data_IF_379236503990
#
_entry.id   IF_379236503990
#
_cell.length_a   1.000
_cell.length_b   1.000
_cell.length_c   1.000
_cell.angle_alpha   90.00
_cell.angle_beta   90.00
_cell.angle_gamma   90.00
#
_symmetry.space_group_name_H-M   'P 1'
#
loop_
_entity.id
_entity.type
_entity.pdbx_description
1 polymer ?
#
# COMPACT_ATOMS: atom_id res chain seq x y z
N UNK A 1 -19.28 27.32 38.46
CA UNK A 1 -18.93 27.52 36.52
C UNK A 1 -18.29 26.66 35.87
N UNK A 2 -18.84 25.93 34.87
CA UNK A 2 -17.81 24.61 34.83
C UNK A 2 -17.19 25.12 33.50
N UNK A 3 -16.03 25.45 33.03
CA UNK A 3 -15.51 25.44 31.46
C UNK A 3 -14.96 24.30 30.47
N UNK A 4 -16.16 23.70 29.78
CA UNK A 4 -14.99 22.80 29.24
C UNK A 4 -14.43 23.15 28.44
N UNK A 5 -12.65 23.10 28.91
CA UNK A 5 -11.43 23.18 28.50
C UNK A 5 -11.34 22.62 27.14
N UNK A 6 -11.80 23.01 25.88
CA UNK A 6 -11.88 22.13 24.75
C UNK A 6 -10.46 21.48 24.11
N UNK A 7 -10.52 20.27 24.26
CA UNK A 7 -9.82 19.16 23.82
C UNK A 7 -8.60 19.30 22.71
N UNK A 8 -7.76 20.11 22.54
CA UNK A 8 -7.21 20.77 21.31
C UNK A 8 -6.70 19.34 21.17
N UNK A 9 -7.30 18.54 20.31
CA UNK A 9 -6.27 17.24 19.20
C UNK A 9 -5.96 18.09 18.29
N UNK A 10 -4.43 18.38 18.93
CA UNK A 10 -3.06 18.23 17.76
C UNK A 10 -3.38 17.03 16.88
N UNK A 11 -3.46 17.40 15.97
CA UNK A 11 -3.69 16.58 14.79
C UNK A 11 -2.22 16.00 14.62
N UNK A 12 -1.09 15.05 15.42
CA UNK A 12 -0.38 14.38 15.43
C UNK A 12 -0.57 14.07 13.98
N UNK A 13 0.69 14.18 13.04
CA UNK A 13 0.80 13.13 11.66
C UNK A 13 0.62 12.49 12.35
N UNK A 14 -0.11 11.59 11.93
CA UNK A 14 -0.75 9.93 12.17
C UNK A 14 0.16 9.32 10.86
N UNK A 15 1.22 9.27 10.80
CA UNK A 15 2.16 8.13 9.97
C UNK A 15 1.29 6.98 9.96
N UNK A 16 0.73 6.15 8.87
CA UNK A 16 1.20 4.84 9.11
C UNK A 16 1.85 3.79 8.89
N UNK A 17 1.92 2.99 10.06
CA UNK A 17 3.39 1.79 10.08
C UNK A 17 2.86 0.77 9.09
N UNK A 18 3.19 0.67 7.59
CA UNK A 18 3.23 -0.15 6.45
C UNK A 18 3.53 -1.17 6.54
N UNK A 19 3.26 -2.49 6.66
CA UNK A 19 4.22 -3.94 6.89
C UNK A 19 5.43 -3.64 5.33
N UNK A 20 6.41 -4.00 6.02
CA UNK A 20 7.87 -4.01 5.01
C UNK A 20 7.23 -4.61 3.70
N UNK A 21 6.97 -5.70 3.36
CA UNK A 21 6.54 -6.11 2.07
C UNK A 21 5.57 -5.17 1.47
N UNK A 22 4.59 -4.58 2.32
CA UNK A 22 3.25 -3.44 1.43
C UNK A 22 4.17 -2.21 1.21
N UNK A 23 5.45 -2.02 2.14
CA UNK A 23 6.28 -1.04 1.55
C UNK A 23 7.10 -1.10 0.48
N UNK A 24 7.45 -2.32 0.27
CA UNK A 24 8.31 -2.91 -0.89
C UNK A 24 7.97 -2.41 -2.29
N UNK A 25 6.53 -3.37 -2.22
CA UNK A 25 5.69 -3.14 -3.29
C UNK A 25 5.22 -1.91 -3.75
N UNK A 26 4.82 -0.61 -2.74
CA UNK A 26 4.91 0.84 -3.26
C UNK A 26 6.26 1.21 -3.61
N UNK A 27 7.12 1.17 -2.78
CA UNK A 27 8.41 1.32 -3.59
C UNK A 27 8.55 1.12 -5.20
N UNK A 28 8.50 -0.45 -5.72
CA UNK A 28 8.38 -0.91 -6.75
C UNK A 28 7.73 -0.41 -7.65
N UNK A 29 5.95 0.27 -7.02
CA UNK A 29 4.98 0.63 -8.05
C UNK A 29 5.48 1.83 -8.43
N UNK A 30 5.74 2.87 -7.27
CA UNK A 30 6.47 4.73 -7.43
C UNK A 30 7.34 4.54 -8.19
N UNK A 31 8.37 2.96 -8.34
CA UNK A 31 9.75 3.32 -9.54
C UNK A 31 9.40 3.45 -11.05
N UNK A 32 10.06 4.40 -11.50
CA UNK A 32 9.23 4.23 -12.75
C UNK A 32 8.02 5.14 -13.32
N UNK A 33 7.12 5.34 -11.92
CA UNK A 33 5.96 5.81 -12.05
C UNK A 33 5.96 7.06 -11.50
N UNK A 34 7.09 8.08 -11.27
CA UNK A 34 7.22 8.97 -9.98
C UNK A 34 6.54 9.99 -10.48
N UNK A 35 6.74 10.93 -11.58
CA UNK A 35 6.18 12.20 -12.14
C UNK A 35 4.48 11.80 -12.51
N UNK A 36 3.92 10.76 -12.71
CA UNK A 36 2.53 10.97 -13.05
C UNK A 36 1.94 10.80 -11.13
N UNK A 37 2.89 10.17 -10.40
CA UNK A 37 2.35 10.24 -8.69
C UNK A 37 2.75 11.61 -8.61
N UNK A 38 3.97 12.16 -8.81
CA UNK A 38 4.20 13.10 -8.00
C UNK A 38 2.87 14.59 -8.26
N UNK A 39 2.18 14.17 -9.76
CA UNK A 39 1.39 15.43 -10.26
C UNK A 39 0.00 15.21 -8.66
N UNK A 40 -0.20 14.34 -8.35
CA UNK A 40 -1.39 13.67 -7.20
C UNK A 40 -0.78 14.52 -6.26
N UNK A 41 0.39 14.75 -5.61
CA UNK A 41 0.69 15.28 -4.35
C UNK A 41 1.04 16.91 -4.63
N UNK A 42 0.76 17.82 -3.89
CA UNK A 42 1.32 19.43 -3.89
C UNK A 42 2.75 19.31 -3.49
N UNK A 43 3.25 20.10 -4.36
CA UNK A 43 5.18 20.32 -3.60
C UNK A 43 5.67 18.92 -3.57
N UNK A 44 5.28 18.04 -4.40
CA UNK A 44 6.31 16.77 -4.53
C UNK A 44 7.04 16.43 -5.58
N UNK A 45 7.58 18.23 -6.34
CA UNK A 45 8.03 17.77 -7.80
C UNK A 45 9.38 17.27 -7.78
N UNK A 46 10.09 17.31 -6.70
CA UNK A 46 11.67 16.36 -6.70
C UNK A 46 11.29 15.09 -5.43
N UNK A 47 10.05 14.33 -5.40
CA UNK A 47 9.95 13.84 -4.64
C UNK A 47 10.32 12.32 -5.40
N UNK A 48 11.19 11.30 -4.71
CA UNK A 48 11.75 9.87 -5.01
C UNK A 48 10.36 9.11 -5.05
N UNK A 49 10.84 8.44 -5.22
CA UNK A 49 9.46 7.34 -5.03
C UNK A 49 9.72 6.64 -3.06
N UNK A 50 10.51 6.49 -2.69
CA UNK A 50 10.36 6.51 -1.36
C UNK A 50 9.83 7.60 -0.63
N UNK A 51 9.83 9.08 -1.09
CA UNK A 51 9.90 10.07 0.26
C UNK A 51 7.82 9.82 -0.57
N UNK A 52 7.47 9.68 -1.86
CA UNK A 52 5.70 9.16 -2.34
C UNK A 52 5.50 8.56 -1.64
N UNK A 53 6.30 7.31 -1.17
CA UNK A 53 5.28 6.32 -0.14
C UNK A 53 5.35 6.87 1.27
N UNK A 54 6.18 7.80 1.79
CA UNK A 54 5.71 8.46 3.04
C UNK A 54 5.13 9.23 2.71
N UNK A 55 4.57 10.04 1.97
CA UNK A 55 3.60 11.03 1.69
C UNK A 55 1.99 10.04 1.69
N UNK A 56 1.94 9.13 0.83
CA UNK A 56 0.70 7.86 1.16
C UNK A 56 0.86 7.62 2.55
N UNK A 57 1.41 7.04 3.45
CA UNK A 57 1.61 6.72 4.59
C UNK A 57 1.28 7.90 5.72
N UNK A 58 1.68 9.36 5.48
CA UNK A 58 0.70 10.39 6.17
C UNK A 58 -0.54 10.50 5.91
N UNK A 59 -1.30 11.05 4.34
CA UNK A 59 -2.38 11.18 4.29
C UNK A 59 -3.23 9.80 4.38
N UNK A 60 -2.38 8.60 4.20
CA UNK A 60 -3.85 7.47 5.13
C UNK A 60 -3.92 7.69 6.55
N UNK A 61 -2.66 8.31 6.86
CA UNK A 61 -3.35 8.56 8.90
C UNK A 61 -3.84 9.81 9.05
N UNK A 62 -3.84 10.81 7.98
CA UNK A 62 -4.52 11.88 8.29
C UNK A 62 -6.13 11.82 8.02
N UNK A 63 -6.34 11.22 7.17
CA UNK A 63 -7.57 10.60 6.26
C UNK A 63 -8.29 9.40 7.17
N UNK A 64 -7.76 8.17 7.53
CA UNK A 64 -7.60 7.23 8.33
C UNK A 64 -8.38 6.41 7.11
N UNK A 65 -7.58 6.35 6.08
CA UNK A 65 -8.09 5.53 4.71
C UNK A 65 -6.96 3.80 4.95
N UNK A 66 -7.30 3.07 4.02
CA UNK A 66 -6.61 2.08 4.09
C UNK A 66 -5.87 2.03 2.61
N UNK A 67 -4.95 1.04 2.41
CA UNK A 67 -4.13 1.21 1.46
C UNK A 67 -4.39 1.47 0.28
N UNK A 68 -5.08 0.32 -0.31
CA UNK A 68 -6.04 0.11 -1.49
C UNK A 68 -7.45 1.28 -1.71
N UNK A 69 -7.39 2.38 -0.70
CA UNK A 69 -8.24 3.05 -0.97
C UNK A 69 -7.48 4.74 -1.64
N UNK A 70 -6.50 4.50 -0.68
CA UNK A 70 -5.44 5.70 -1.24
C UNK A 70 -4.39 5.47 -2.15
N UNK A 71 -4.38 3.94 -2.70
CA UNK A 71 -3.97 3.97 -3.85
C UNK A 71 -4.68 3.95 -5.48
N UNK A 72 -6.07 3.89 -4.84
CA UNK A 72 -7.49 4.40 -5.98
C UNK A 72 -7.61 5.36 -6.00
N UNK A 73 -7.05 6.61 -4.83
CA UNK A 73 -7.57 8.11 -5.36
C UNK A 73 -5.90 8.42 -5.72
N UNK A 74 -4.89 8.55 -5.25
CA UNK A 74 -3.81 8.63 -5.52
C UNK A 74 -3.14 8.21 -6.68
N UNK A 75 -3.06 7.10 -7.44
CA UNK A 75 -2.54 6.59 -8.13
C UNK A 75 -3.08 6.34 -9.38
N UNK A 76 -2.88 6.60 -10.51
CA UNK A 76 -4.02 6.50 -11.76
C UNK A 76 -4.05 4.93 -11.71
N UNK A 77 -5.10 4.71 -12.52
CA UNK A 77 -5.67 3.50 -12.78
C UNK A 77 -4.75 3.21 -13.97
N UNK A 78 -4.36 3.78 -14.79
CA UNK A 78 -3.24 3.03 -16.07
C UNK A 78 -1.66 2.87 -15.27
N UNK A 79 -1.34 4.06 -14.27
CA UNK A 79 -0.52 3.07 -13.42
C UNK A 79 -0.31 1.31 -12.61
N UNK A 80 -1.37 2.23 -12.34
CA UNK A 80 -1.71 0.47 -11.26
C UNK A 80 -2.30 -0.81 -12.48
N UNK A 81 -2.85 -0.34 -13.30
CA UNK A 81 -2.87 -1.34 -14.39
C UNK A 81 -1.95 -1.72 -14.99
N UNK A 82 -1.14 -0.80 -15.63
CA UNK A 82 0.50 -0.91 -16.31
C UNK A 82 1.05 -2.16 -15.23
N UNK A 83 1.01 -1.41 -13.74
CA UNK A 83 1.93 -2.82 -12.51
C UNK A 83 1.33 -3.75 -12.05
N UNK A 84 0.10 -4.12 -12.37
CA UNK A 84 -0.44 -5.50 -12.49
C UNK A 84 -0.34 -6.42 -13.64
N UNK A 85 -0.42 -5.65 -14.74
CA UNK A 85 0.35 -6.08 -16.27
C UNK A 85 1.64 -6.92 -15.87
N UNK A 86 2.80 -6.26 -15.62
CA UNK A 86 4.14 -6.26 -15.34
C UNK A 86 4.41 -7.49 -14.33
N UNK A 87 3.50 -7.55 -13.18
CA UNK A 87 3.22 -8.76 -11.98
C UNK A 87 2.64 -9.76 -13.01
N UNK A 88 2.19 -10.06 -13.69
CA UNK A 88 1.52 -11.32 -14.91
C UNK A 88 0.29 -11.15 -13.71
N UNK A 89 -0.72 -10.04 -13.13
CA UNK A 89 -1.63 -10.24 -13.32
C UNK A 89 -3.07 -9.46 -14.31
N UNK A 90 -3.88 -9.62 -14.18
CA UNK A 90 -5.08 -9.04 -15.08
C UNK A 90 -4.88 -7.44 -14.65
N UNK A 91 -4.80 -6.44 -15.70
CA UNK A 91 -4.60 -5.16 -15.38
C UNK A 91 -5.99 -4.69 -16.23
N UNK A 92 -7.41 -5.50 -15.83
CA UNK A 92 -8.40 -5.17 -15.80
C UNK A 92 -9.60 -4.62 -14.62
N UNK A 93 -10.31 -3.24 -14.79
CA UNK A 93 -11.07 -3.17 -13.36
C UNK A 93 -10.91 -1.62 -13.24
N UNK A 94 -11.61 -1.02 -12.27
CA UNK A 94 -11.13 0.31 -11.32
C UNK A 94 -10.47 0.39 -10.99
N UNK A 95 -9.76 1.41 -10.92
CA UNK A 95 -8.77 1.67 -9.32
C UNK A 95 -8.42 0.74 -8.17
N UNK A 96 -9.96 0.80 -7.67
CA UNK A 96 -9.67 0.00 -6.21
C UNK A 96 -9.67 -0.92 -6.60
N UNK A 97 -9.99 -1.84 -7.80
CA UNK A 97 -10.07 -3.45 -7.90
C UNK A 97 -8.67 -3.96 -8.17
N UNK A 98 -7.83 -2.68 -8.80
CA UNK A 98 -6.72 -2.91 -9.65
C UNK A 98 -6.04 -2.85 -7.98
N UNK A 99 -6.05 -1.68 -7.24
CA UNK A 99 -5.02 -1.70 -5.77
C UNK A 99 -5.15 -3.01 -4.60
N UNK A 100 -6.44 -3.31 -4.84
CA UNK A 100 -6.65 -4.73 -4.24
C UNK A 100 -5.97 -5.86 -4.67
N UNK A 101 -6.02 -5.60 -5.83
CA UNK A 101 -4.90 -6.95 -6.42
C UNK A 101 -3.37 -6.67 -6.27
N UNK A 102 -3.24 -5.34 -6.31
CA UNK A 102 -1.91 -5.23 -5.73
C UNK A 102 -1.58 -5.67 -4.55
N UNK A 103 -2.31 -5.01 -3.52
CA UNK A 103 -2.44 -5.30 -2.32
C UNK A 103 -2.07 -6.96 -1.66
N UNK A 104 -3.19 -7.92 -2.73
CA UNK A 104 -3.23 -9.20 -2.58
C UNK A 104 -2.16 -10.04 -2.96
N UNK A 105 -1.28 -9.71 -3.86
CA UNK A 105 -0.36 -10.08 -3.94
C UNK A 105 1.14 -9.54 -3.59
N UNK A 106 1.03 -8.52 -2.52
CA UNK A 106 2.47 -8.32 -1.93
C UNK A 106 2.10 -8.93 -0.80
N UNK A 107 1.06 -9.34 -0.01
CA UNK A 107 0.44 -10.09 0.86
C UNK A 107 1.02 -11.70 0.10
N UNK A 108 0.75 -12.03 -0.54
CA UNK A 108 0.98 -13.23 -0.81
C UNK A 108 2.96 -13.72 -1.34
N UNK A 109 3.32 -12.55 -1.93
CA UNK A 109 4.93 -12.53 -2.20
C UNK A 109 4.99 -12.92 -0.54
N UNK A 110 4.92 -11.99 0.35
CA UNK A 110 5.63 -12.02 1.53
C UNK A 110 5.01 -13.53 2.17
N UNK A 111 4.09 -13.98 2.28
CA UNK A 111 3.59 -15.68 2.28
C UNK A 111 4.74 -16.73 1.87
N UNK A 112 4.70 -16.22 0.75
CA UNK A 112 5.82 -17.04 -0.09
C UNK A 112 7.37 -16.90 0.32
N UNK A 113 7.86 -15.55 0.73
CA UNK A 113 8.98 -15.02 1.16
C UNK A 113 9.42 -16.01 2.67
N UNK A 114 8.59 -16.08 3.64
CA UNK A 114 8.27 -16.57 4.45
C UNK A 114 7.62 -18.67 4.75
N UNK A 115 8.86 -19.21 4.30
CA UNK A 115 8.31 -20.72 4.12
C UNK A 115 8.36 -21.24 5.84
N UNK A 116 7.10 -20.89 6.00
CA UNK A 116 6.85 -21.85 7.26
C UNK A 116 6.47 -23.73 6.73
N UNK A 117 7.79 -24.05 7.07
CA UNK A 117 7.92 -25.40 7.10
C UNK A 117 6.69 -26.09 7.17
N UNK A 118 6.03 -26.65 6.14
CA UNK A 118 4.73 -27.52 5.98
C UNK A 118 5.08 -28.84 5.80
N UNK A 119 5.04 -28.77 7.84
CA UNK A 119 5.37 -30.42 8.00
C UNK A 119 4.39 -30.97 7.68
N UNK A 120 4.44 -31.92 6.83
CA UNK A 120 3.70 -32.97 6.36
C UNK A 120 3.34 -33.73 7.06
N UNK A 121 1.78 -33.86 7.74
CA UNK A 121 1.55 -34.77 8.74
C UNK A 121 2.43 -36.39 7.57
N UNK A 122 2.86 -37.15 8.43
CA UNK A 122 3.10 -38.34 8.07
C UNK A 122 1.84 -39.27 8.33
N UNK A 123 0.71 -39.59 7.44
CA UNK A 123 0.08 -40.55 8.10
C UNK A 123 0.66 -42.22 8.02
N UNK A 124 1.00 -42.29 9.38
CA UNK A 124 1.78 -43.43 9.17
C UNK A 124 0.54 -44.10 8.97
N UNK A 125 0.11 -45.22 8.44
CA UNK A 125 -0.81 -46.51 7.64
C UNK A 125 -0.20 -47.74 9.32
N UNK A 126 -0.76 -47.74 9.82
CA UNK A 126 -0.52 -49.04 10.76
C UNK A 126 -0.90 -50.42 10.04
N UNK A 127 0.05 -51.51 9.66
CA UNK A 127 -0.04 -52.75 9.69
C UNK A 127 -0.06 -53.63 10.61
#
# INVERSE_FOLDING_TARGET
>A
MSTPTRRSTRKRERTVELQPHIEAGLKDLFAGNEQTIRDKFEGADKDNAAQLVDRIKTVMGQEDVTVENALSRYVPTEVLSSYAVKKEKSGKGSAMVLAQRLLALWQKENAEASPSKKTKPQSVRIG
#
